data_IF_170193981504
#
_entry.id   IF_170193981504
#
_cell.length_a   1.000
_cell.length_b   1.000
_cell.length_c   1.000
_cell.angle_alpha   90.00
_cell.angle_beta   90.00
_cell.angle_gamma   90.00
#
_symmetry.space_group_name_H-M   'P 1'
#
loop_
_entity.id
_entity.type
_entity.pdbx_description
1 polymer ?
#
# COMPACT_ATOMS: atom_id res chain seq x y z
N UNK A 1 14.27 -20.45 13.98
CA UNK A 1 13.74 -19.57 14.59
C UNK A 1 12.04 -19.79 13.61
N UNK A 2 11.21 -19.75 14.94
CA UNK A 2 9.42 -19.88 14.54
C UNK A 2 9.10 -18.32 14.25
N UNK A 3 9.41 -17.74 13.15
CA UNK A 3 8.74 -16.68 12.65
C UNK A 3 7.25 -16.24 12.84
N UNK A 4 6.30 -17.76 12.83
CA UNK A 4 5.04 -17.50 13.23
C UNK A 4 5.07 -17.22 14.68
N UNK A 5 5.24 -17.58 15.57
CA UNK A 5 5.38 -16.93 16.94
C UNK A 5 6.20 -15.50 17.53
N UNK A 6 7.34 -15.37 16.32
CA UNK A 6 7.54 -14.01 16.30
C UNK A 6 6.13 -13.12 16.37
N UNK A 7 6.01 -13.07 15.23
CA UNK A 7 4.96 -12.16 14.36
C UNK A 7 3.55 -12.42 15.82
N UNK A 8 2.99 -13.37 16.13
CA UNK A 8 2.34 -13.77 17.08
C UNK A 8 2.77 -12.61 18.40
N UNK A 9 3.85 -13.08 18.90
CA UNK A 9 4.39 -12.08 20.28
C UNK A 9 4.01 -10.43 19.87
N UNK A 10 4.68 -10.08 18.55
CA UNK A 10 4.62 -8.89 18.16
C UNK A 10 3.27 -8.44 17.72
N UNK A 11 2.35 -9.14 17.01
CA UNK A 11 0.94 -8.70 17.20
C UNK A 11 0.21 -8.52 18.33
N UNK A 12 0.42 -9.50 19.42
CA UNK A 12 0.08 -8.96 20.82
C UNK A 12 0.36 -7.98 21.30
N UNK A 13 0.75 -6.95 20.84
CA UNK A 13 1.10 -5.51 21.34
C UNK A 13 0.42 -4.62 20.45
N UNK A 14 -0.29 -5.00 19.38
CA UNK A 14 -1.10 -4.29 18.18
C UNK A 14 -2.11 -3.58 19.24
N UNK A 15 -2.78 -2.84 18.72
CA UNK A 15 -4.32 -2.24 19.63
C UNK A 15 -5.62 -2.46 18.37
N UNK A 16 -6.69 -2.71 18.96
CA UNK A 16 -7.54 -2.85 17.95
C UNK A 16 -7.97 -1.81 17.54
N UNK A 17 -8.43 -1.30 16.36
CA UNK A 17 -9.07 0.04 16.02
C UNK A 17 -10.48 -0.09 16.32
N UNK A 18 -10.84 1.21 16.94
CA UNK A 18 -11.52 1.94 17.66
C UNK A 18 -12.92 2.76 16.51
N UNK A 19 -13.88 2.87 16.97
CA UNK A 19 -14.78 3.51 16.12
C UNK A 19 -14.86 3.07 14.53
N UNK A 20 -15.14 3.83 13.93
CA UNK A 20 -15.17 3.64 12.37
C UNK A 20 -13.86 2.76 11.42
N UNK A 21 -13.25 2.64 11.99
CA UNK A 21 -12.16 2.06 11.72
C UNK A 21 -12.04 0.37 11.70
N UNK A 22 -12.78 0.25 13.71
CA UNK A 22 -13.21 -0.94 13.75
C UNK A 22 -14.38 -1.53 13.16
N UNK A 23 -14.79 -0.75 12.87
CA UNK A 23 -15.56 -1.43 11.88
C UNK A 23 -15.51 -2.01 10.47
N UNK A 24 -15.16 -1.05 9.62
CA UNK A 24 -14.47 -1.17 8.82
C UNK A 24 -14.21 -2.27 8.68
N UNK A 25 -12.90 -2.97 9.20
CA UNK A 25 -11.91 -4.25 10.08
C UNK A 25 -12.88 -5.08 9.71
N UNK A 26 -13.51 -5.12 11.01
CA UNK A 26 -14.40 -6.48 11.33
C UNK A 26 -15.53 -6.82 10.27
N UNK A 27 -15.75 -5.47 9.29
CA UNK A 27 -16.70 -6.35 7.96
C UNK A 27 -15.80 -6.87 7.35
N UNK A 28 -15.09 -6.17 7.25
CA UNK A 28 -13.98 -6.76 5.98
C UNK A 28 -13.27 -8.12 6.11
N UNK A 29 -13.15 -8.54 7.77
CA UNK A 29 -12.45 -9.91 8.16
C UNK A 29 -13.85 -11.16 7.95
N UNK A 30 -15.30 -10.55 7.99
CA UNK A 30 -16.65 -11.13 8.35
C UNK A 30 -17.17 -11.62 6.61
N UNK A 31 -16.16 -10.31 5.62
CA UNK A 31 -16.74 -10.31 4.28
C UNK A 31 -15.54 -11.58 3.44
N UNK A 32 -14.57 -11.81 4.01
CA UNK A 32 -13.23 -12.34 3.63
C UNK A 32 -12.61 -11.22 2.55
N UNK A 33 -13.07 -10.16 2.80
CA UNK A 33 -12.40 -8.93 1.80
C UNK A 33 -10.55 -8.66 2.70
N UNK A 34 -9.84 -9.19 1.48
CA UNK A 34 -8.10 -8.70 1.71
C UNK A 34 -8.14 -6.92 2.12
N UNK A 35 -7.78 -7.20 3.63
CA UNK A 35 -7.02 -5.56 3.73
C UNK A 35 -5.60 -5.71 4.74
N UNK A 36 -4.89 -4.50 4.27
CA UNK A 36 -3.45 -4.84 5.18
C UNK A 36 -3.36 -5.54 6.36
N UNK A 37 -2.37 -6.29 6.52
CA UNK A 37 -2.23 -6.89 8.22
C UNK A 37 -2.23 -5.69 8.97
N UNK A 38 -2.24 -6.13 10.65
CA UNK A 38 -2.13 -5.09 11.82
C UNK A 38 -0.12 -4.51 11.28
N UNK A 39 0.52 -5.53 11.60
CA UNK A 39 1.72 -5.34 11.72
C UNK A 39 2.16 -4.43 10.23
N UNK A 40 1.53 -4.24 9.19
CA UNK A 40 1.80 -3.34 7.97
C UNK A 40 1.58 -1.96 8.37
N UNK A 41 -0.08 -1.64 9.24
CA UNK A 41 -0.94 -0.77 9.33
C UNK A 41 0.28 0.09 10.64
N UNK A 42 0.32 -0.47 11.53
CA UNK A 42 1.91 -0.12 12.51
C UNK A 42 2.66 0.50 11.35
N UNK A 43 3.52 -0.11 10.68
CA UNK A 43 4.69 0.39 10.19
C UNK A 43 4.04 1.33 9.28
N UNK A 44 3.21 1.35 8.42
CA UNK A 44 2.48 2.58 8.02
C UNK A 44 2.72 4.08 8.39
N UNK A 45 2.04 3.73 9.85
CA UNK A 45 1.75 4.94 10.67
C UNK A 45 2.93 5.54 11.12
N UNK A 46 3.91 5.13 11.29
CA UNK A 46 5.59 5.33 11.83
C UNK A 46 6.18 6.09 10.63
N UNK A 47 5.86 5.20 8.84
CA UNK A 47 6.42 5.99 8.11
C UNK A 47 5.88 7.47 7.40
N UNK A 48 4.79 6.78 7.93
CA UNK A 48 3.68 8.75 7.02
C UNK A 48 4.09 9.20 8.82
N UNK A 49 4.45 9.23 9.44
CA UNK A 49 4.96 10.31 10.98
C UNK A 49 6.11 10.36 10.69
N UNK A 50 6.97 9.52 10.20
CA UNK A 50 8.62 10.50 10.03
C UNK A 50 8.37 11.14 8.37
N UNK A 51 7.83 10.78 7.37
CA UNK A 51 7.64 11.14 6.06
C UNK A 51 7.02 12.85 6.07
N UNK A 52 5.62 12.75 7.29
CA UNK A 52 4.78 13.59 7.15
C UNK A 52 4.21 14.31 5.92
N UNK A 53 3.86 13.10 5.09
CA UNK A 53 3.22 13.93 3.49
C UNK A 53 1.80 14.43 3.40
N UNK A 54 2.12 15.39 2.59
CA UNK A 54 0.46 16.06 2.23
C UNK A 54 0.18 15.70 1.04
N UNK A 55 0.60 15.05 0.12
CA UNK A 55 0.52 14.30 -1.19
C UNK A 55 0.18 13.10 -1.24
N UNK A 56 -0.35 12.48 -0.94
CA UNK A 56 -0.76 10.51 -0.78
C UNK A 56 -1.23 9.88 -2.08
N UNK A 57 -0.61 9.25 -2.88
CA UNK A 57 -0.98 7.82 -3.82
C UNK A 57 -1.36 6.79 -2.86
N UNK A 58 -2.31 5.95 -3.10
CA UNK A 58 -2.73 4.80 -2.66
C UNK A 58 -3.33 3.63 -4.51
N UNK A 59 -2.36 3.11 -4.08
CA UNK A 59 -2.50 2.12 -5.34
C UNK A 59 -3.32 0.60 -4.91
N UNK A 60 -5.01 0.47 -4.85
CA UNK A 60 -5.91 -0.57 -4.37
C UNK A 60 -6.63 -0.76 -2.96
N UNK A 61 -7.82 0.76 -2.93
CA UNK A 61 -8.63 1.02 -2.18
C UNK A 61 -9.08 -0.18 -1.26
N UNK A 62 -9.57 -0.97 -1.72
CA UNK A 62 -10.42 -1.85 -1.90
C UNK A 62 -11.70 -1.51 -0.45
N UNK A 63 -12.09 -1.59 0.74
CA UNK A 63 -12.54 -1.18 1.24
C UNK A 63 -12.76 0.29 1.89
N UNK A 64 -11.51 0.52 2.04
CA UNK A 64 -10.96 2.22 2.17
C UNK A 64 -10.59 1.74 3.59
N UNK A 65 -10.45 0.66 3.85
CA UNK A 65 -9.63 0.36 5.54
C UNK A 65 -8.24 1.41 5.42
N UNK A 66 -7.61 0.74 4.72
CA UNK A 66 -6.03 1.25 4.90
C UNK A 66 -6.10 2.86 4.58
N UNK A 67 -7.36 3.59 3.46
CA UNK A 67 -6.86 5.11 2.95
C UNK A 67 -7.57 5.93 4.59
N UNK A 68 -8.61 5.38 5.22
CA UNK A 68 -9.19 5.49 6.35
C UNK A 68 -8.14 5.75 7.52
N UNK A 69 -7.16 4.71 7.59
CA UNK A 69 -6.21 4.46 8.85
C UNK A 69 -4.73 5.58 7.88
N UNK A 70 -4.55 5.67 6.90
CA UNK A 70 -3.85 6.45 6.38
C UNK A 70 -4.07 7.60 6.53
N UNK A 71 -5.67 8.43 6.30
CA UNK A 71 -6.16 9.74 6.63
C UNK A 71 -5.84 10.05 8.34
N UNK A 72 -6.19 8.96 9.27
CA UNK A 72 -6.07 9.25 10.18
C UNK A 72 -4.88 10.03 10.65
N UNK A 73 -4.13 9.07 10.46
CA UNK A 73 -2.80 9.30 10.77
C UNK A 73 -1.70 10.76 9.72
N UNK A 74 -2.25 11.13 9.07
CA UNK A 74 -2.07 12.43 8.73
C UNK A 74 -3.02 13.39 9.39
N UNK A 75 -4.03 13.34 9.84
CA UNK A 75 -4.88 13.99 10.34
C UNK A 75 -4.30 14.32 11.90
N UNK A 76 -3.76 13.53 12.26
CA UNK A 76 -3.08 13.38 13.85
C UNK A 76 -1.74 14.30 13.34
N UNK A 77 -0.84 14.16 12.33
CA UNK A 77 0.27 14.39 12.67
C UNK A 77 0.14 16.17 11.74
N UNK A 78 -0.60 16.64 11.57
CA UNK A 78 -0.88 17.67 10.14
C UNK A 78 -1.68 19.34 11.00
N UNK A 79 -1.33 19.94 11.60
CA UNK A 79 -2.24 21.49 12.15
C UNK A 79 -3.37 21.66 11.10
N UNK A 80 -3.49 21.56 10.19
CA UNK A 80 -4.44 21.80 9.04
C UNK A 80 -4.57 20.68 8.16
N UNK A 81 -5.82 20.41 7.45
CA UNK A 81 -6.09 19.61 6.55
C UNK A 81 -6.02 19.80 4.99
N UNK A 82 -4.83 20.49 5.01
CA UNK A 82 -4.24 20.35 3.31
C UNK A 82 -3.45 19.23 3.06
N UNK A 83 -3.23 18.06 3.67
CA UNK A 83 -3.33 17.04 2.83
C UNK A 83 -4.29 16.55 2.14
N UNK A 84 -3.49 15.45 1.16
CA UNK A 84 -4.74 14.89 0.04
C UNK A 84 -4.37 12.95 -0.07
N UNK A 85 -5.46 12.51 -0.18
CA UNK A 85 -5.16 10.94 -0.59
C UNK A 85 -5.62 10.77 -2.09
N UNK A 86 -5.22 10.25 -3.13
CA UNK A 86 -5.63 9.74 -4.37
C UNK A 86 -5.56 8.33 -4.13
N UNK A 87 -6.94 7.61 -4.47
CA UNK A 87 -7.08 5.82 -3.89
C UNK A 87 -7.52 5.39 -5.32
N UNK A 88 -7.02 4.66 -5.48
CA UNK A 88 -7.43 3.66 -7.18
C UNK A 88 -8.16 2.04 -6.59
N UNK A 89 -9.18 1.97 -7.01
CA UNK A 89 -10.13 0.98 -7.25
C UNK A 89 -10.84 0.66 -7.97
N UNK A 90 -10.67 -0.91 -8.57
CA UNK A 90 -11.45 -1.49 -9.96
C UNK A 90 -12.80 -1.77 -9.78
N UNK A 91 -12.80 -2.88 -8.64
CA UNK A 91 -13.66 -3.17 -8.17
C UNK A 91 -15.51 -2.84 -7.96
N UNK A 92 -16.43 -2.91 -8.48
CA UNK A 92 -17.10 -2.05 -8.27
C UNK A 92 -18.42 -1.89 -7.10
N UNK A 93 -18.40 -3.72 -6.17
CA UNK A 93 -18.45 -3.75 -4.64
C UNK A 93 -17.98 -3.14 -4.33
N UNK A 94 -16.60 -3.58 -3.95
CA UNK A 94 -15.49 -2.64 -3.17
C UNK A 94 -15.33 -0.58 -3.33
N UNK A 95 -15.53 -0.60 -4.64
CA UNK A 95 -15.53 0.57 -4.54
C UNK A 95 -16.95 1.47 -4.51
N UNK A 96 -18.64 0.84 -4.19
CA UNK A 96 -19.20 0.54 -3.40
C UNK A 96 -19.29 1.05 -2.18
N UNK A 97 -18.73 -0.21 -1.73
CA UNK A 97 -18.42 0.36 0.01
C UNK A 97 -17.19 1.16 0.39
N UNK A 98 -16.16 1.36 -0.54
CA UNK A 98 -15.41 2.29 0.29
C UNK A 98 -15.74 3.65 -0.02
N UNK A 99 -16.98 4.02 -0.83
CA UNK A 99 -17.36 5.23 -0.88
C UNK A 99 -18.46 5.59 0.37
N UNK A 100 -19.00 4.34 0.60
CA UNK A 100 -19.30 4.41 2.18
C UNK A 100 -18.86 4.77 2.94
N UNK A 101 -17.54 4.08 3.60
CA UNK A 101 -16.46 3.73 4.21
C UNK A 101 -16.09 5.65 4.35
N UNK A 102 -15.91 6.43 3.06
CA UNK A 102 -15.29 6.93 2.99
C UNK A 102 -16.36 8.43 3.31
N UNK A 103 -17.51 8.39 2.86
CA UNK A 103 -18.32 9.39 3.05
C UNK A 103 -18.88 9.33 4.50
N UNK A 104 -18.21 8.20 5.49
CA UNK A 104 -18.97 8.20 6.77
C UNK A 104 -17.75 8.74 7.49
N UNK A 105 -16.38 9.03 6.97
CA UNK A 105 -15.25 9.45 7.75
C UNK A 105 -15.25 10.70 7.83
N UNK A 106 -14.73 11.66 8.86
CA UNK A 106 -14.44 12.62 8.50
C UNK A 106 -13.38 13.40 7.52
N UNK A 107 -13.39 12.53 6.58
CA UNK A 107 -11.90 12.70 5.54
C UNK A 107 -12.56 12.86 4.59
N UNK A 108 -13.77 12.71 3.88
CA UNK A 108 -13.90 12.52 2.67
C UNK A 108 -13.98 14.03 1.58
N UNK A 109 -13.78 15.03 2.41
CA UNK A 109 -13.14 16.38 1.47
C UNK A 109 -11.38 16.20 1.17
N UNK A 110 -10.79 15.39 1.78
CA UNK A 110 -9.36 14.73 1.93
C UNK A 110 -8.74 13.88 0.93
N UNK A 111 -10.32 12.73 0.83
CA UNK A 111 -9.54 11.28 -0.12
C UNK A 111 -10.46 11.99 -1.05
N UNK A 112 -9.91 11.38 -2.43
CA UNK A 112 -10.26 11.18 -4.06
C UNK A 112 -10.13 10.13 -4.06
N UNK A 113 -11.25 9.27 -4.44
CA UNK A 113 -11.89 7.78 -4.98
C UNK A 113 -11.29 7.89 -6.18
N UNK A 114 -10.35 7.16 -7.23
CA UNK A 114 -10.74 6.99 -8.43
C UNK A 114 -10.69 5.98 -8.88
N UNK A 115 -12.06 5.77 -9.91
CA UNK A 115 -12.64 4.64 -10.12
C UNK A 115 -12.11 3.95 -11.47
N UNK A 116 -11.59 2.44 -11.19
CA UNK A 116 -11.09 1.77 -12.91
C UNK A 116 -9.90 1.63 -12.50
N UNK A 117 -9.65 1.06 -13.73
CA UNK A 117 -8.19 0.48 -13.64
C UNK A 117 -6.42 1.15 -13.21
N UNK A 118 -6.34 0.70 -12.07
CA UNK A 118 -5.36 1.89 -11.82
C UNK A 118 -4.13 2.17 -12.53
N UNK A 119 -3.74 1.19 -13.66
CA UNK A 119 -2.77 1.08 -14.74
C UNK A 119 -2.97 1.95 -16.09
N UNK A 120 -4.30 1.94 -15.82
CA UNK A 120 -4.81 3.13 -16.89
C UNK A 120 -5.27 4.69 -15.99
N UNK A 121 -6.01 4.38 -14.94
CA UNK A 121 -5.71 5.67 -14.12
C UNK A 121 -4.99 6.46 -13.57
N UNK A 122 -3.53 5.89 -13.50
CA UNK A 122 -1.99 6.48 -12.78
C UNK A 122 -1.83 7.34 -14.28
N UNK A 123 -1.74 6.89 -15.38
CA UNK A 123 -1.27 7.66 -16.51
C UNK A 123 -2.43 8.85 -17.19
N UNK A 124 -3.49 9.04 -16.39
CA UNK A 124 -4.21 10.49 -16.34
C UNK A 124 -3.98 11.74 -14.85
N UNK A 125 -3.17 10.83 -14.04
CA UNK A 125 -2.81 11.79 -12.78
C UNK A 125 -1.71 13.11 -13.44
N UNK A 126 -1.70 13.81 -13.01
CA UNK A 126 -0.71 14.98 -13.40
C UNK A 126 -0.58 14.95 -11.84
N UNK A 127 0.81 15.94 -11.44
CA UNK A 127 0.99 15.67 -10.11
C UNK A 127 2.43 15.18 -9.54
N UNK A 128 2.39 15.88 -7.96
CA UNK A 128 3.61 14.87 -7.81
C UNK A 128 3.25 14.42 -6.24
N UNK A 129 3.64 13.15 -5.54
CA UNK A 129 3.31 12.77 -4.37
C UNK A 129 4.40 12.45 -3.41
N UNK A 130 4.37 12.85 -2.10
CA UNK A 130 5.25 12.67 -1.28
C UNK A 130 5.31 10.84 -0.63
N UNK A 131 4.33 10.53 -0.94
CA UNK A 131 4.30 9.57 -0.34
C UNK A 131 3.02 8.46 -1.27
N UNK A 132 3.37 7.06 -1.28
CA UNK A 132 3.15 6.00 -2.47
C UNK A 132 2.80 5.02 -1.99
N UNK A 133 1.48 4.41 -1.77
CA UNK A 133 1.26 3.33 -1.09
C UNK A 133 0.62 2.04 -2.13
N UNK A 134 1.53 0.98 -2.62
CA UNK A 134 1.15 -0.25 -3.36
C UNK A 134 0.17 -1.15 -2.86
N UNK A 135 -0.87 -1.70 -2.89
CA UNK A 135 -1.03 -2.81 -2.49
C UNK A 135 -2.32 -3.29 -2.88
N UNK A 136 -2.00 -3.79 -4.60
CA UNK A 136 -3.15 -4.20 -5.71
C UNK A 136 -2.79 -5.19 -6.29
N UNK A 137 -3.13 -5.48 -7.54
CA UNK A 137 -3.00 -6.74 -8.21
C UNK A 137 -1.70 -7.04 -8.87
N UNK A 138 -0.65 -7.40 -7.78
CA UNK A 138 0.70 -8.30 -8.33
C UNK A 138 1.12 -8.55 -9.68
N UNK A 139 -0.10 -9.05 -10.30
CA UNK A 139 0.45 -8.95 -11.85
C UNK A 139 0.96 -7.80 -12.45
N UNK A 140 0.60 -6.40 -12.33
CA UNK A 140 0.60 -5.20 -12.69
C UNK A 140 1.47 -4.40 -11.77
N UNK A 141 2.39 -4.94 -11.12
CA UNK A 141 3.43 -4.31 -9.68
C UNK A 141 4.22 -3.56 -10.91
N UNK A 142 4.39 -3.83 -12.02
CA UNK A 142 5.84 -3.19 -12.77
C UNK A 142 4.81 -1.84 -13.10
N UNK A 143 4.04 -1.64 -13.45
CA UNK A 143 3.47 -0.77 -14.38
C UNK A 143 3.16 0.59 -13.34
N UNK A 144 2.45 0.16 -12.08
CA UNK A 144 2.51 0.68 -10.53
C UNK A 144 4.10 1.46 -10.38
N UNK A 145 4.76 1.02 -10.50
CA UNK A 145 6.18 1.48 -10.07
C UNK A 145 6.72 2.70 -11.37
N UNK A 146 6.31 2.14 -12.29
CA UNK A 146 6.81 2.68 -13.40
C UNK A 146 6.12 4.58 -13.30
N UNK A 147 4.67 4.19 -13.28
CA UNK A 147 3.75 5.48 -12.88
C UNK A 147 4.15 6.27 -11.64
N UNK A 148 3.86 5.37 -10.66
CA UNK A 148 4.69 6.18 -9.25
C UNK A 148 6.22 6.46 -9.32
N UNK A 149 6.39 6.23 -10.18
CA UNK A 149 7.92 7.37 -10.15
C UNK A 149 7.92 8.07 -11.17
N UNK A 150 7.21 8.35 -11.89
CA UNK A 150 6.62 9.58 -13.00
C UNK A 150 5.98 10.24 -12.31
N UNK A 151 5.01 10.08 -10.71
CA UNK A 151 4.26 10.75 -10.26
C UNK A 151 5.04 11.13 -8.62
N UNK A 152 6.29 10.83 -8.89
CA UNK A 152 7.47 10.94 -7.75
C UNK A 152 8.39 12.19 -7.85
N UNK A 153 8.12 12.91 -6.79
CA UNK A 153 9.82 13.69 -6.68
C UNK A 153 10.91 13.16 -5.75
N UNK A 154 12.43 13.86 -5.67
CA UNK A 154 13.16 13.17 -4.85
C UNK A 154 13.01 13.45 -3.24
N UNK A 155 12.70 12.57 -2.58
CA UNK A 155 12.39 11.98 -1.39
C UNK A 155 11.22 11.54 -1.20
N UNK A 156 10.32 11.80 -2.51
CA UNK A 156 9.19 10.41 -2.34
C UNK A 156 9.07 9.18 -1.54
N UNK A 157 8.71 8.88 -0.88
CA UNK A 157 8.63 7.14 -0.49
C UNK A 157 7.48 6.14 -1.38
N UNK A 158 8.14 5.42 -1.05
CA UNK A 158 7.49 4.51 -2.42
C UNK A 158 7.26 2.84 -1.77
N UNK A 159 5.93 2.67 -0.72
CA UNK A 159 5.98 1.05 -0.18
C UNK A 159 5.09 -0.05 -0.66
N UNK A 160 5.39 -1.10 -0.74
CA UNK A 160 4.61 -1.77 -1.72
C UNK A 160 4.64 -3.54 -0.69
N UNK A 161 3.64 -3.50 -0.47
CA UNK A 161 3.23 -4.91 0.48
C UNK A 161 2.93 -6.08 -0.57
N UNK A 162 2.96 -6.80 0.39
CA UNK A 162 2.39 -8.24 -0.15
C UNK A 162 3.22 -8.64 -1.46
N UNK A 163 4.63 -8.66 -0.92
CA UNK A 163 5.86 -8.49 -2.66
C UNK A 163 6.73 -10.49 -2.10
N UNK A 164 6.01 -10.51 -0.79
CA UNK A 164 6.84 -12.51 -0.89
C UNK A 164 5.90 -13.28 -1.58
N UNK A 165 4.56 -12.91 -1.54
CA UNK A 165 3.40 -13.77 -2.13
C UNK A 165 3.12 -14.64 -1.42
N UNK A 166 2.71 -15.23 0.16
CA UNK A 166 2.62 -16.05 1.16
C UNK A 166 4.07 -17.13 0.63
N UNK A 167 4.94 -16.56 0.58
CA UNK A 167 6.73 -17.25 0.33
C UNK A 167 6.61 -17.73 -0.59
N UNK A 168 5.62 -17.70 -1.97
CA UNK A 168 6.13 -18.42 -3.40
C UNK A 168 7.53 -17.78 -3.48
N UNK A 169 7.35 -16.46 -3.45
CA UNK A 169 8.65 -15.24 -4.75
C UNK A 169 10.05 -16.73 -3.69
N UNK A 170 10.51 -17.21 -2.70
CA UNK A 170 11.36 -17.84 -2.13
C UNK A 170 11.28 -18.97 -3.00
N UNK A 171 10.50 -19.56 -3.36
CA UNK A 171 10.27 -21.23 -3.82
C UNK A 171 11.36 -20.89 -5.33
N UNK A 172 11.21 -21.79 -5.74
CA UNK A 172 11.90 -22.56 -6.90
C UNK A 172 11.23 -22.42 -8.22
N UNK A 173 10.68 -21.87 -9.12
CA UNK A 173 9.79 -21.35 -10.21
C UNK A 173 8.76 -23.35 -10.45
N UNK A 174 10.02 -24.24 -10.31
CA UNK A 174 9.37 -25.67 -10.66
C UNK A 174 8.47 -26.26 -9.27
N UNK A 175 8.57 -25.94 -7.96
CA UNK A 175 7.86 -25.82 -6.41
C UNK A 175 6.42 -25.31 -6.81
N UNK A 176 7.03 -23.92 -7.49
CA UNK A 176 5.39 -22.95 -7.24
C UNK A 176 4.17 -23.85 -8.21
N UNK A 177 3.07 -23.81 -7.58
CA UNK A 177 1.95 -24.16 -8.72
C UNK A 177 1.63 -23.30 -9.84
N UNK A 178 1.67 -24.47 -11.09
CA UNK A 178 1.50 -23.66 -12.09
C UNK A 178 0.45 -22.64 -12.87
N UNK A 179 -0.48 -22.40 -11.59
CA UNK A 179 -1.45 -21.11 -12.12
C UNK A 179 -0.84 -19.88 -11.35
N UNK A 180 0.36 -20.32 -10.17
CA UNK A 180 0.86 -18.58 -9.59
C UNK A 180 2.66 -18.53 -10.33
N UNK A 181 3.14 -19.30 -11.40
CA UNK A 181 4.13 -19.29 -11.82
C UNK A 181 4.78 -18.02 -12.32
N UNK A 182 3.27 -17.39 -13.13
CA UNK A 182 3.56 -15.77 -14.01
C UNK A 182 3.19 -15.08 -12.68
N UNK A 183 2.79 -15.09 -11.38
CA UNK A 183 2.90 -13.89 -10.64
C UNK A 183 4.39 -13.86 -9.60
N UNK A 184 4.59 -15.11 -9.25
CA UNK A 184 5.95 -15.73 -9.38
C UNK A 184 7.06 -14.71 -9.90
N UNK A 185 6.78 -15.08 -11.39
CA UNK A 185 7.95 -14.89 -11.97
C UNK A 185 8.21 -13.22 -11.65
N UNK A 186 6.89 -12.45 -12.39
CA UNK A 186 6.71 -10.86 -12.09
C UNK A 186 7.20 -10.77 -10.98
N UNK A 187 6.93 -10.95 -9.33
CA UNK A 187 7.38 -10.23 -8.13
C UNK A 187 8.64 -10.65 -8.29
N UNK A 188 9.83 -11.52 -8.60
CA UNK A 188 11.04 -11.94 -8.71
C UNK A 188 11.43 -10.37 -9.81
N UNK A 189 11.02 -10.22 -10.91
CA UNK A 189 11.40 -9.37 -11.46
C UNK A 189 11.12 -8.33 -11.11
N UNK A 190 9.83 -7.95 -10.57
CA UNK A 190 9.72 -6.24 -9.82
C UNK A 190 10.91 -6.49 -8.04
N UNK A 191 11.08 -7.39 -7.53
CA UNK A 191 11.88 -7.39 -6.43
C UNK A 191 13.41 -6.94 -7.15
N UNK A 192 14.09 -7.41 -8.68
CA UNK A 192 15.20 -7.09 -8.59
C UNK A 192 14.93 -5.88 -9.43
N UNK A 193 13.84 -5.43 -9.94
CA UNK A 193 14.03 -3.90 -10.43
C UNK A 193 14.09 -3.23 -9.31
N UNK A 194 13.00 -2.88 -8.25
CA UNK A 194 12.97 -2.20 -7.00
C UNK A 194 14.51 -2.22 -6.38
N UNK A 195 15.55 -2.99 -6.54
CA UNK A 195 16.80 -3.25 -6.13
C UNK A 195 17.86 -2.73 -6.76
N UNK A 196 17.47 -2.23 -8.23
CA UNK A 196 18.81 -2.31 -9.24
C UNK A 196 18.49 -1.07 -9.76
N UNK A 197 17.23 0.26 -9.68
CA UNK A 197 16.73 0.90 -9.88
C UNK A 197 17.40 1.92 -9.45
N UNK A 198 18.31 2.86 -10.56
CA UNK A 198 19.46 4.06 -10.22
C UNK A 198 18.96 4.73 -9.17
N UNK A 199 17.53 4.98 -9.44
CA UNK A 199 16.54 6.27 -8.98
C UNK A 199 15.89 5.96 -7.53
N UNK A 200 16.31 4.42 -7.33
CA UNK A 200 15.73 3.94 -5.86
C UNK A 200 16.44 4.18 -4.84
N UNK A 201 16.49 3.93 -3.86
CA UNK A 201 16.95 4.10 -2.32
C UNK A 201 16.50 2.78 -1.57
N UNK A 202 16.48 1.36 -1.60
CA UNK A 202 15.76 -0.25 -1.81
C UNK A 202 15.45 -0.82 -0.37
N UNK A 203 14.46 -0.95 1.03
CA UNK A 203 15.04 -1.60 1.93
C UNK A 203 13.75 -2.62 1.76
N UNK A 204 14.20 -4.65 1.93
CA UNK A 204 13.17 -5.20 1.75
C UNK A 204 13.20 -5.99 2.72
N UNK A 205 11.84 -5.58 3.68
CA UNK A 205 11.40 -6.27 5.46
C UNK A 205 10.54 -7.18 5.15
N UNK A 206 10.87 -8.19 6.42
CA UNK A 206 9.25 -9.63 6.70
C UNK A 206 8.46 -8.67 7.40
N UNK A 207 8.06 -7.87 7.02
CA UNK A 207 6.86 -7.19 7.91
C UNK A 207 5.52 -8.07 6.70
N UNK A 208 4.49 -8.61 7.90
CA UNK A 208 3.14 -8.88 7.02
C UNK A 208 3.51 -9.91 6.12
N UNK A 209 3.66 -9.67 4.92
CA UNK A 209 3.54 -10.80 3.56
C UNK A 209 4.89 -9.97 2.45
N UNK A 210 5.65 -9.50 3.46
CA UNK A 210 6.54 -8.87 2.63
C UNK A 210 6.65 -7.56 2.34
N UNK A 211 7.08 -6.39 2.51
CA UNK A 211 7.18 -4.79 2.61
C UNK A 211 8.10 -4.60 1.74
N UNK A 212 8.07 -3.56 1.11
CA UNK A 212 9.17 -3.13 0.08
C UNK A 212 9.18 -1.70 0.46
N UNK A 213 10.53 -1.02 0.89
CA UNK A 213 10.34 0.34 1.24
C UNK A 213 11.34 1.03 0.09
N UNK A 214 11.10 2.17 -0.71
CA UNK A 214 12.13 2.57 -1.74
C UNK A 214 11.90 4.24 -1.47
N UNK A 215 12.87 5.02 -1.49
CA UNK A 215 13.08 6.47 -1.72
C UNK A 215 13.65 6.80 -2.90
N UNK A 216 12.67 7.92 -3.45
CA UNK A 216 13.59 8.70 -4.79
C UNK A 216 14.23 9.61 -3.92
N UNK A 217 15.95 8.96 -5.29
CA UNK A 217 16.98 9.43 -4.61
C UNK A 217 16.95 11.08 -5.75
N UNK A 218 17.36 11.66 -5.60
CA UNK A 218 17.72 12.90 -5.85
C UNK A 218 18.79 12.16 -7.29
N UNK A 219 18.28 13.46 -8.06
CA UNK A 219 19.07 13.07 -9.65
C UNK A 219 20.42 12.99 -9.35
N UNK A 220 21.37 11.95 -9.59
CA UNK A 220 22.54 11.97 -9.72
C UNK A 220 22.55 12.42 -11.08
N UNK A 221 23.04 13.72 -11.04
CA UNK A 221 23.86 14.13 -12.86
C UNK A 221 24.88 13.01 -13.31
#
# INVERSE_FOLDING_TARGET
MDYSRIRDFIMSYSKDDEGLLGDVYSKAIEKDVPIIRRDTADFLKVMISIVRPENVLEVGTAVAYSTIYIADVLNAIHESRDWHIDTCEMDEGRIAEAEKNISSSDYMGNINLIKGDAALSLKSLDGSYDFVFIDAAKAQYMDYLDESLRLSHPGTVIITDNILSDGDVLESHFLVEKRDRTIHDRMRDYLYRIKNDERLETAILSIGDGVAVSVCKENYE
#
